data_IF_335990393648
#
_entry.id   IF_335990393648
#
_cell.length_a   1.000
_cell.length_b   1.000
_cell.length_c   1.000
_cell.angle_alpha   90.00
_cell.angle_beta   90.00
_cell.angle_gamma   90.00
#
_symmetry.space_group_name_H-M   'P 1'
#
loop_
_entity.id
_entity.type
_entity.pdbx_description
1 polymer ?
#
# COMPACT_ATOMS: atom_id res chain seq x y z
N UNK A 1 4.99 -25.71 -1.70
CA UNK A 1 4.12 -25.06 -0.78
C UNK A 1 3.68 -23.78 -1.82
N UNK A 2 2.74 -23.77 -2.45
CA UNK A 2 2.20 -23.25 -3.17
C UNK A 2 0.82 -22.41 -2.81
N UNK A 3 0.99 -21.23 -2.80
CA UNK A 3 -0.07 -20.01 -2.39
C UNK A 3 0.07 -19.00 -3.49
N UNK A 4 -0.31 -19.44 -4.43
CA UNK A 4 -0.75 -17.92 -5.57
C UNK A 4 -1.96 -18.09 -5.12
N UNK A 5 -2.89 -17.59 -4.51
CA UNK A 5 -4.55 -17.51 -4.30
C UNK A 5 -4.98 -16.08 -4.06
N UNK A 6 -5.64 -15.64 -5.37
CA UNK A 6 -5.71 -14.43 -5.27
C UNK A 6 -5.26 -13.54 -6.47
N UNK A 7 -4.93 -13.74 -7.68
CA UNK A 7 -5.39 -13.48 -9.12
C UNK A 7 -6.62 -12.79 -9.55
N UNK A 8 -7.68 -14.36 -9.08
CA UNK A 8 -9.05 -14.07 -9.98
C UNK A 8 -9.68 -12.81 -9.97
N UNK A 9 -9.63 -11.48 -9.58
CA UNK A 9 -9.99 -10.34 -9.33
C UNK A 9 -10.11 -9.28 -9.92
N UNK A 10 -8.68 -9.56 -11.00
CA UNK A 10 -8.08 -8.34 -12.47
C UNK A 10 -7.51 -8.73 -13.12
N UNK A 11 -6.96 -9.71 -13.38
CA UNK A 11 -6.22 -10.20 -14.60
C UNK A 11 -6.05 -12.07 -14.58
N UNK A 12 -5.89 -11.96 -16.10
CA UNK A 12 -5.85 -13.69 -16.60
C UNK A 12 -4.65 -13.93 -17.04
N UNK A 13 -3.72 -15.09 -17.11
CA UNK A 13 -2.79 -15.75 -16.63
C UNK A 13 -2.76 -15.58 -18.35
N UNK A 14 -1.75 -15.12 -18.86
CA UNK A 14 -0.09 -14.80 -18.81
C UNK A 14 -0.24 -13.37 -18.53
N UNK A 15 -1.08 -12.61 -19.12
CA UNK A 15 -1.25 -11.14 -18.64
C UNK A 15 -1.19 -10.21 -17.56
N UNK A 16 -1.47 -11.15 -16.77
CA UNK A 16 -2.19 -10.39 -15.28
C UNK A 16 -1.31 -9.36 -14.97
N UNK A 17 0.45 -10.05 -14.84
CA UNK A 17 1.32 -8.92 -14.80
C UNK A 17 1.80 -7.80 -15.20
N UNK A 18 1.30 -7.55 -16.44
CA UNK A 18 1.54 -6.40 -17.15
C UNK A 18 0.18 -5.78 -17.09
N UNK A 19 -0.96 -6.14 -17.05
CA UNK A 19 -2.34 -5.85 -16.89
C UNK A 19 -1.87 -4.44 -14.97
N UNK A 20 -1.44 -5.62 -13.97
CA UNK A 20 -0.87 -4.97 -12.99
C UNK A 20 -0.59 -4.17 -13.36
N UNK A 21 0.59 -3.67 -14.06
CA UNK A 21 1.88 -3.08 -13.89
C UNK A 21 1.31 -1.70 -14.61
N UNK A 22 0.32 -2.11 -15.57
CA UNK A 22 -0.29 -0.65 -15.95
C UNK A 22 -1.72 0.35 -15.10
N UNK A 23 -1.85 -0.57 -13.94
CA UNK A 23 -2.37 -0.20 -12.70
C UNK A 23 -1.72 0.76 -11.85
N UNK A 24 -0.32 0.68 -11.46
CA UNK A 24 0.35 0.71 -10.17
C UNK A 24 1.28 2.27 -11.12
N UNK A 25 0.96 3.30 -10.39
CA UNK A 25 2.22 4.42 -10.28
C UNK A 25 3.19 3.89 -10.01
N UNK A 26 4.93 4.17 -9.86
CA UNK A 26 5.84 4.03 -8.86
C UNK A 26 6.10 5.59 -8.18
N UNK A 27 6.71 5.51 -7.38
CA UNK A 27 7.24 6.62 -6.41
C UNK A 27 8.81 6.54 -6.81
N UNK A 28 8.91 8.07 -7.46
CA UNK A 28 10.81 7.32 -7.20
C UNK A 28 11.32 7.46 -5.63
N UNK A 29 12.54 6.79 -5.37
CA UNK A 29 13.01 7.50 -4.12
C UNK A 29 14.14 8.19 -4.00
N UNK A 30 13.44 9.58 -3.88
CA UNK A 30 14.25 10.73 -3.67
C UNK A 30 15.17 10.74 -2.86
N UNK A 31 15.82 11.95 -2.65
CA UNK A 31 16.91 12.38 -1.61
C UNK A 31 15.93 12.41 -0.16
N UNK A 32 14.83 13.32 -0.56
CA UNK A 32 14.04 13.95 -0.17
C UNK A 32 13.12 12.83 0.56
N UNK A 33 12.84 12.12 0.31
CA UNK A 33 12.21 10.74 0.77
C UNK A 33 13.24 10.20 1.40
N UNK A 34 14.43 9.97 1.53
CA UNK A 34 15.29 9.29 2.07
C UNK A 34 14.94 10.44 3.46
N UNK A 35 15.39 11.00 3.51
CA UNK A 35 15.73 11.99 4.88
C UNK A 35 14.37 12.36 5.46
N UNK A 36 13.60 12.28 4.67
CA UNK A 36 12.20 11.97 5.75
C UNK A 36 12.13 10.89 6.49
N UNK A 37 12.75 9.92 5.56
CA UNK A 37 12.40 8.36 6.21
C UNK A 37 13.71 8.28 7.29
N UNK A 38 14.09 8.80 7.21
CA UNK A 38 15.62 8.64 8.35
C UNK A 38 14.56 9.28 10.13
N UNK A 39 13.68 10.18 10.08
CA UNK A 39 13.24 10.49 11.21
C UNK A 39 12.12 9.48 11.16
N UNK A 40 12.20 8.54 10.98
CA UNK A 40 11.14 7.94 11.23
C UNK A 40 11.59 6.75 11.75
N UNK A 41 12.62 6.11 11.60
CA UNK A 41 13.95 5.44 11.82
C UNK A 41 13.58 5.30 13.39
N UNK A 42 13.49 3.66 14.16
CA UNK A 42 13.39 3.52 15.77
C UNK A 42 11.93 3.38 15.45
N UNK A 43 10.79 3.84 15.59
CA UNK A 43 9.56 3.98 15.16
C UNK A 43 9.70 2.95 14.37
N UNK A 44 10.05 2.45 12.96
CA UNK A 44 9.95 1.92 11.72
C UNK A 44 10.72 1.14 11.24
N UNK A 45 10.96 0.11 11.00
CA UNK A 45 12.24 -0.75 9.90
C UNK A 45 12.62 0.48 8.56
N UNK A 46 13.77 0.10 8.38
CA UNK A 46 14.23 1.13 7.15
C UNK A 46 13.01 1.08 6.26
N UNK A 47 12.56 -0.54 5.29
CA UNK A 47 11.61 -0.08 4.67
C UNK A 47 10.11 0.21 4.53
N UNK A 48 9.80 0.19 5.95
CA UNK A 48 8.59 1.38 6.46
C UNK A 48 8.81 1.91 6.34
N UNK A 49 9.48 2.70 7.09
CA UNK A 49 10.33 4.17 7.28
C UNK A 49 9.98 4.36 5.74
N UNK A 50 10.49 4.16 4.81
CA UNK A 50 10.78 4.51 3.39
C UNK A 50 9.15 4.38 2.87
N UNK A 51 8.48 3.53 2.58
CA UNK A 51 7.00 3.76 2.59
C UNK A 51 6.19 4.65 2.96
N UNK A 52 5.80 5.01 4.29
CA UNK A 52 5.40 6.02 5.17
C UNK A 52 6.05 7.52 4.45
N UNK A 53 7.22 7.76 4.17
CA UNK A 53 7.99 8.55 3.62
C UNK A 53 7.20 9.07 2.11
N UNK A 54 7.07 8.12 1.42
CA UNK A 54 6.99 8.51 -0.10
C UNK A 54 5.27 8.59 -0.02
N UNK A 55 4.36 7.75 1.19
CA UNK A 55 3.60 8.61 1.40
C UNK A 55 3.09 9.94 1.54
N UNK A 56 4.06 10.32 2.77
CA UNK A 56 3.79 11.30 3.38
C UNK A 56 4.42 12.51 2.27
N UNK A 57 5.02 12.46 1.13
CA UNK A 57 5.47 12.89 0.08
C UNK A 57 4.42 13.59 -0.79
N UNK A 58 3.08 13.10 -1.17
CA UNK A 58 2.20 13.13 -2.09
C UNK A 58 1.11 13.74 -1.07
N UNK A 59 1.21 13.66 0.01
CA UNK A 59 0.53 14.77 0.91
C UNK A 59 -1.18 14.38 0.63
N UNK A 60 -1.51 15.66 -0.27
CA UNK A 60 -2.96 15.97 -0.59
C UNK A 60 -3.48 15.12 -1.63
N UNK A 61 -2.16 14.73 -2.26
CA UNK A 61 -2.70 13.80 -4.05
C UNK A 61 -2.58 12.05 -3.07
N UNK A 62 -2.47 11.90 -1.96
CA UNK A 62 -2.93 10.62 -1.68
C UNK A 62 -4.10 10.58 -0.82
N UNK A 63 -4.92 9.44 -1.24
CA UNK A 63 -6.56 9.40 -0.49
C UNK A 63 -5.85 8.73 0.79
N UNK A 64 -5.02 7.33 0.38
CA UNK A 64 -4.92 6.70 1.51
C UNK A 64 -3.58 6.06 1.44
N UNK A 65 -3.22 5.50 3.02
CA UNK A 65 -2.23 4.85 2.81
C UNK A 65 -2.68 3.08 2.94
N UNK A 66 -2.52 2.26 2.75
CA UNK A 66 -3.30 0.53 2.81
C UNK A 66 -1.86 0.07 3.15
N UNK A 67 -1.70 -0.44 4.32
CA UNK A 67 -1.12 -1.60 4.76
C UNK A 67 -1.51 -2.84 5.42
N UNK A 68 -0.87 -3.96 5.43
CA UNK A 68 -1.17 -4.82 6.31
C UNK A 68 -0.39 -4.39 8.22
N UNK A 69 0.62 -4.29 7.87
CA UNK A 69 1.40 -3.65 9.25
C UNK A 69 0.94 -2.37 10.35
N UNK A 70 0.67 -3.41 11.32
CA UNK A 70 -0.31 -2.06 12.23
C UNK A 70 1.16 -1.04 12.45
N UNK A 71 2.62 -1.18 12.76
CA UNK A 71 3.07 -0.25 12.60
C UNK A 71 3.12 0.87 11.81
N UNK A 72 3.48 0.87 10.85
CA UNK A 72 3.45 1.59 9.41
C UNK A 72 1.97 2.33 9.81
N UNK A 73 0.65 1.38 9.79
CA UNK A 73 -0.65 2.42 9.63
C UNK A 73 -0.57 3.37 11.03
N UNK A 74 -0.35 3.07 11.92
CA UNK A 74 -0.08 3.82 13.24
C UNK A 74 0.86 4.98 13.18
N UNK A 75 2.05 4.86 12.78
CA UNK A 75 2.79 5.98 12.37
C UNK A 75 2.44 7.04 11.67
N UNK A 76 2.05 6.49 10.01
CA UNK A 76 1.11 7.33 9.16
C UNK A 76 0.20 8.16 9.98
N UNK A 77 -0.85 7.38 10.40
CA UNK A 77 -2.24 8.51 11.49
C UNK A 77 -1.45 10.09 12.25
N UNK A 78 -0.62 9.18 13.23
CA UNK A 78 0.47 10.02 13.94
C UNK A 78 0.61 11.17 13.12
N UNK A 79 1.81 10.74 11.61
CA UNK A 79 1.98 12.06 10.74
C UNK A 79 0.78 12.54 9.90
N UNK A 80 -0.37 12.69 10.04
CA UNK A 80 -1.68 13.15 9.66
C UNK A 80 -2.34 12.29 8.59
N UNK A 81 -1.49 11.11 8.16
CA UNK A 81 -2.14 10.59 6.86
C UNK A 81 -3.30 9.82 7.17
N UNK A 82 -4.22 9.42 6.22
CA UNK A 82 -5.90 8.35 6.45
C UNK A 82 -4.75 7.54 6.02
N UNK A 83 -5.02 5.67 7.14
CA UNK A 83 -4.48 4.70 6.70
C UNK A 83 -5.69 3.91 7.15
N UNK A 84 -5.20 2.69 6.15
CA UNK A 84 -6.07 1.52 6.23
C UNK A 84 -5.70 0.48 6.45
N UNK A 85 -6.42 -1.05 7.08
CA UNK A 85 -5.62 -2.07 6.87
C UNK A 85 -6.38 -3.38 5.52
N UNK A 86 -6.44 -3.70 4.67
CA UNK A 86 -7.11 -4.73 3.59
C UNK A 86 -8.17 -5.09 4.43
N UNK A 87 -9.89 -5.05 4.29
CA UNK A 87 -10.76 -5.68 4.89
C UNK A 87 -11.16 -6.52 3.82
N UNK A 88 -11.31 -7.78 3.94
CA UNK A 88 -12.19 -8.24 2.80
C UNK A 88 -14.04 -8.19 3.25
N UNK A 89 -14.12 -7.41 2.08
CA UNK A 89 -16.36 -7.11 1.81
C UNK A 89 -16.49 -8.49 1.69
N UNK A 90 -17.27 -9.08 2.24
CA UNK A 90 -17.42 -10.25 1.52
C UNK A 90 -18.62 -10.23 0.36
N UNK A 91 -18.47 -10.91 -0.24
CA UNK A 91 -19.15 -10.49 -1.63
C UNK A 91 -20.97 -10.95 -1.04
N UNK A 92 -21.41 -10.48 -1.34
CA UNK A 92 -22.72 -10.54 -0.72
C UNK A 92 -23.62 -11.20 -1.92
N UNK A 93 -24.10 -12.49 -2.14
CA UNK A 93 -24.33 -13.32 -2.97
C UNK A 93 -25.53 -12.80 -3.69
N UNK A 94 -25.12 -11.46 -4.81
CA UNK A 94 -26.51 -11.38 -5.76
C UNK A 94 -27.64 -12.14 -5.64
N UNK A 95 -29.03 -11.30 -5.33
CA UNK A 95 -30.29 -12.60 -5.58
C UNK A 95 -29.90 -13.37 -6.83
N UNK A 96 -30.12 -14.72 -6.29
CA UNK A 96 -30.03 -15.49 -7.44
C UNK A 96 -31.72 -15.59 -8.64
N UNK A 97 -31.09 -15.86 -9.58
CA UNK A 97 -31.73 -16.13 -10.82
C UNK A 97 -31.78 -18.08 -10.61
#
# INVERSE_FOLDING_TARGET
>A
METVRTLGLGGHFPKAMEDLDARITEILLTREVRDAAALLVGRLRTLDAIHVASALSLRDELTCLVSYDRRMLETARVEGLSAEAPRHVGLTPGPGL
#
